data_IF_982988613636
#
_entry.id   IF_982988613636
#
_cell.length_a   1.000
_cell.length_b   1.000
_cell.length_c   1.000
_cell.angle_alpha   90.00
_cell.angle_beta   90.00
_cell.angle_gamma   90.00
#
_symmetry.space_group_name_H-M   'P 1'
#
loop_
_entity.id
_entity.type
_entity.pdbx_description
1 polymer ?
#
# COMPACT_ATOMS: atom_id res chain seq x y z
N UNK A 1 22.95 42.40 6.29
CA UNK A 1 22.76 42.13 5.34
C UNK A 1 22.97 40.89 4.61
N UNK A 2 22.34 40.07 3.78
CA UNK A 2 22.51 38.25 3.26
C UNK A 2 23.37 38.35 2.27
N UNK A 3 24.74 37.65 2.69
CA UNK A 3 24.85 36.70 1.58
C UNK A 3 24.23 35.74 1.07
N UNK A 4 23.80 35.32 -0.72
CA UNK A 4 22.91 34.58 -0.84
C UNK A 4 23.30 33.27 -0.77
N UNK A 5 22.52 32.17 -0.56
CA UNK A 5 22.73 30.76 -0.72
C UNK A 5 22.53 30.41 -1.99
N UNK A 6 23.34 30.65 -3.00
CA UNK A 6 22.94 29.35 -4.36
C UNK A 6 24.25 28.45 -4.46
N UNK A 7 24.02 27.14 -3.86
CA UNK A 7 24.75 25.81 -4.22
C UNK A 7 23.58 25.33 -4.75
N UNK A 8 23.79 25.22 -6.01
CA UNK A 8 23.24 23.78 -6.98
C UNK A 8 23.74 22.90 -6.65
N UNK A 9 23.17 22.03 -5.88
CA UNK A 9 23.38 20.89 -5.25
C UNK A 9 22.70 20.11 -6.74
N UNK A 10 23.71 19.21 -7.31
CA UNK A 10 23.27 18.62 -8.48
C UNK A 10 22.69 17.48 -8.31
N UNK A 11 21.19 17.29 -8.63
CA UNK A 11 20.44 16.28 -8.27
C UNK A 11 21.06 14.58 -9.01
N UNK A 12 21.79 13.79 -8.35
CA UNK A 12 21.76 12.49 -8.96
C UNK A 12 20.62 11.89 -9.78
N UNK A 13 20.52 11.79 -10.98
CA UNK A 13 20.24 11.14 -11.46
C UNK A 13 20.09 9.63 -11.41
N UNK A 14 18.93 9.13 -10.56
CA UNK A 14 19.08 7.76 -9.72
C UNK A 14 18.30 6.67 -11.26
N UNK A 15 19.00 5.97 -12.04
CA UNK A 15 18.88 5.48 -12.92
C UNK A 15 18.39 4.15 -12.35
N UNK A 16 16.98 3.92 -12.64
CA UNK A 16 16.14 3.06 -12.20
C UNK A 16 16.29 1.65 -13.19
N UNK A 17 17.39 1.35 -13.84
CA UNK A 17 17.32 0.38 -14.92
C UNK A 17 17.82 -1.38 -14.31
N UNK A 18 16.54 -2.05 -14.34
CA UNK A 18 17.05 -3.24 -14.67
C UNK A 18 17.90 -4.14 -13.34
N UNK A 19 16.90 -5.02 -12.70
CA UNK A 19 17.38 -6.02 -12.49
C UNK A 19 16.07 -7.51 -12.89
N UNK A 20 16.57 -8.50 -13.81
CA UNK A 20 15.61 -9.39 -14.17
C UNK A 20 14.79 -10.14 -13.45
N UNK A 21 13.39 -10.42 -14.12
CA UNK A 21 12.37 -11.32 -13.71
C UNK A 21 12.97 -12.58 -13.49
N UNK A 22 12.68 -13.20 -12.24
CA UNK A 22 12.08 -14.42 -12.03
C UNK A 22 11.71 -14.50 -10.75
N UNK A 23 10.42 -14.58 -10.33
CA UNK A 23 9.53 -15.66 -9.30
C UNK A 23 8.19 -15.19 -8.76
N UNK A 24 7.64 -16.24 -9.34
CA UNK A 24 6.29 -16.75 -8.81
C UNK A 24 5.16 -15.85 -8.95
N UNK A 25 3.97 -16.58 -9.84
CA UNK A 25 2.61 -16.62 -9.68
C UNK A 25 2.24 -16.26 -8.12
N UNK A 26 2.54 -15.50 -7.37
CA UNK A 26 2.06 -15.42 -6.03
C UNK A 26 2.09 -13.36 -6.12
N UNK A 27 1.19 -12.51 -6.64
CA UNK A 27 0.48 -11.35 -6.60
C UNK A 27 -0.33 -10.88 -5.65
N UNK A 28 -1.18 -12.26 -5.19
CA UNK A 28 -2.17 -12.14 -4.75
C UNK A 28 -1.76 -11.94 -3.37
N UNK A 29 -0.91 -12.65 -2.69
CA UNK A 29 -0.25 -12.67 -1.55
C UNK A 29 0.59 -11.34 -1.11
N UNK A 30 1.50 -10.35 -2.38
CA UNK A 30 1.86 -9.46 -2.34
C UNK A 30 0.93 -8.09 -2.40
N UNK A 31 0.04 -8.55 -2.70
CA UNK A 31 -1.26 -7.25 -2.48
C UNK A 31 -2.04 -7.05 -1.39
N UNK A 32 -2.23 -8.44 -0.56
CA UNK A 32 -3.05 -8.38 0.15
C UNK A 32 -2.14 -8.10 1.42
N UNK A 33 -1.18 -8.46 1.60
CA UNK A 33 -0.07 -8.10 2.41
C UNK A 33 0.39 -6.51 2.66
N UNK A 34 0.44 -6.01 1.61
CA UNK A 34 0.27 -4.36 1.15
C UNK A 34 -0.85 -3.86 2.01
N UNK A 35 -1.97 -4.10 0.94
CA UNK A 35 -3.39 -3.76 1.85
C UNK A 35 -3.89 -3.84 2.94
N UNK A 36 -3.50 -5.05 3.32
CA UNK A 36 -3.82 -5.32 4.70
C UNK A 36 -2.76 -4.11 6.02
N UNK A 37 -1.56 -4.00 5.61
CA UNK A 37 -0.18 -3.55 6.38
C UNK A 37 -1.04 -2.06 6.08
N UNK A 38 -0.96 -1.40 5.45
CA UNK A 38 -1.40 -0.42 5.24
C UNK A 38 -2.39 0.35 5.98
N UNK A 39 -3.52 -1.32 6.04
CA UNK A 39 -4.64 -0.85 6.74
C UNK A 39 -4.58 -0.74 8.50
N UNK A 40 -3.82 -1.43 8.47
CA UNK A 40 -3.33 -2.03 10.57
C UNK A 40 -2.69 -0.57 10.46
N UNK A 41 -1.86 -0.08 9.89
CA UNK A 41 -0.57 1.38 10.05
C UNK A 41 -1.77 2.28 10.12
N UNK A 42 -2.34 2.64 9.20
CA UNK A 42 -3.57 3.65 9.50
C UNK A 42 -4.57 3.59 10.66
N UNK A 43 -4.74 2.45 10.69
CA UNK A 43 -5.39 2.21 12.26
C UNK A 43 -4.95 2.46 13.73
N UNK A 44 -3.47 2.09 13.55
CA UNK A 44 -2.49 2.06 14.41
C UNK A 44 -2.09 3.28 15.22
N UNK A 45 -2.26 4.50 14.02
CA UNK A 45 -2.38 5.87 14.02
C UNK A 45 -3.40 6.61 14.65
N UNK A 46 -4.66 5.74 14.84
CA UNK A 46 -5.72 6.16 15.53
C UNK A 46 -6.45 6.71 14.55
N UNK A 47 -6.66 6.42 12.92
CA UNK A 47 -7.50 7.33 11.80
C UNK A 47 -8.70 6.27 11.96
N UNK A 48 -9.65 6.45 11.59
CA UNK A 48 -11.22 5.83 11.46
C UNK A 48 -10.78 4.70 10.17
N UNK A 49 -11.72 3.71 10.56
CA UNK A 49 -11.57 2.54 9.20
C UNK A 49 -11.75 2.98 7.93
N UNK A 50 -12.90 4.18 8.02
CA UNK A 50 -12.92 4.48 6.72
C UNK A 50 -11.49 5.12 6.00
N UNK A 51 -11.36 5.85 6.85
CA UNK A 51 -9.47 6.53 6.09
C UNK A 51 -8.20 5.40 6.25
N UNK A 52 -8.83 4.32 6.79
CA UNK A 52 -7.73 3.73 6.79
C UNK A 52 -7.55 2.44 5.69
N UNK A 53 -9.05 2.28 4.88
CA UNK A 53 -9.63 1.37 3.46
C UNK A 53 -9.14 2.37 2.86
N UNK A 54 -9.09 3.83 2.30
CA UNK A 54 -8.58 4.67 1.57
C UNK A 54 -7.75 4.81 1.79
N UNK A 55 -6.88 5.07 2.47
CA UNK A 55 -5.19 4.77 2.51
C UNK A 55 -4.93 3.58 1.80
N UNK A 56 -5.38 2.28 2.09
CA UNK A 56 -5.59 1.05 1.46
C UNK A 56 -5.21 1.32 -0.20
N UNK A 57 -6.67 1.11 -0.48
CA UNK A 57 -7.12 1.73 -1.41
C UNK A 57 -6.19 2.88 -2.71
N UNK A 58 -5.72 3.48 -1.86
CA UNK A 58 -4.53 4.70 -2.46
C UNK A 58 -3.25 3.35 -2.70
N UNK A 59 -2.86 2.43 -1.58
CA UNK A 59 -1.60 2.17 -2.26
C UNK A 59 -1.76 0.81 -3.02
N UNK A 60 -3.30 0.56 -3.08
CA UNK A 60 -3.26 -0.78 -4.24
C UNK A 60 -3.68 0.10 -5.91
N UNK A 61 -3.51 0.64 -5.70
CA UNK A 61 -3.98 1.95 -6.94
C UNK A 61 -2.23 2.65 -7.37
N UNK A 62 -1.55 2.65 -6.61
CA UNK A 62 -0.26 3.28 -7.00
C UNK A 62 0.65 1.83 -6.98
N UNK A 63 0.41 0.71 -7.34
CA UNK A 63 0.94 -0.23 -7.64
C UNK A 63 0.27 -1.07 -8.92
N UNK A 64 -1.26 -1.00 -8.94
CA UNK A 64 -1.96 -0.68 -9.76
C UNK A 64 -2.12 0.55 -11.16
N UNK A 65 -1.79 1.02 -11.43
CA UNK A 65 -2.16 2.27 -12.22
C UNK A 65 -2.70 1.70 -12.99
N UNK A 66 -3.24 0.85 -13.87
CA UNK A 66 -4.40 0.70 -14.81
C UNK A 66 -5.52 0.19 -13.99
N UNK A 67 -5.83 -0.49 -12.78
CA UNK A 67 -6.71 -0.25 -12.34
C UNK A 67 -7.77 0.58 -12.14
N UNK A 68 -8.98 0.43 -12.00
CA UNK A 68 -10.17 1.68 -11.72
C UNK A 68 -9.96 1.55 -10.34
N UNK A 69 -10.89 3.11 -9.86
CA UNK A 69 -10.64 2.93 -8.55
C UNK A 69 -12.26 2.06 -7.91
N UNK A 70 -13.30 1.77 -8.97
CA UNK A 70 -14.15 1.18 -8.62
C UNK A 70 -13.89 -0.28 -8.20
N UNK A 71 -12.60 -0.48 -9.23
CA UNK A 71 -12.21 -2.38 -9.18
C UNK A 71 -11.27 -1.93 -7.72
N UNK A 72 -10.33 -1.16 -7.41
CA UNK A 72 -9.32 -1.26 -6.51
C UNK A 72 -10.24 -1.30 -4.75
N UNK A 73 -11.49 -0.24 -4.98
CA UNK A 73 -12.33 -0.60 -3.95
C UNK A 73 -12.98 -1.95 -3.62
N UNK A 74 -13.17 -2.54 -4.36
CA UNK A 74 -13.98 -3.97 -4.43
C UNK A 74 -12.74 -4.67 -4.15
N UNK A 75 -11.33 -4.69 -4.60
CA UNK A 75 -10.67 -5.69 -4.30
C UNK A 75 -9.77 -5.91 -3.19
N UNK A 76 -9.76 -4.09 -2.92
CA UNK A 76 -8.99 -3.76 -0.94
C UNK A 76 -10.37 -4.12 -0.10
N UNK A 77 -11.75 -3.94 -0.40
CA UNK A 77 -12.56 -5.07 0.62
C UNK A 77 -12.62 -6.45 0.97
N UNK A 78 -12.38 -7.04 -0.46
CA UNK A 78 -12.75 -8.49 -0.57
C UNK A 78 -10.96 -9.25 0.40
N UNK A 79 -10.01 -8.61 0.25
CA UNK A 79 -8.89 -8.83 1.06
C UNK A 79 -8.89 -8.28 2.42
N UNK A 80 -9.24 -7.04 2.65
CA UNK A 80 -9.72 -7.02 4.06
C UNK A 80 -10.61 -8.01 4.74
N UNK A 81 -11.41 -8.29 4.19
CA UNK A 81 -12.45 -9.12 5.20
C UNK A 81 -11.63 -10.90 4.90
N UNK A 82 -11.43 -11.26 4.08
CA UNK A 82 -10.53 -12.71 4.10
C UNK A 82 -9.78 -12.59 4.80
N UNK A 83 -9.02 -11.56 5.33
CA UNK A 83 -7.87 -11.62 6.55
C UNK A 83 -8.73 -11.37 8.25
N UNK A 84 -9.81 -10.34 8.07
CA UNK A 84 -10.73 -10.58 9.52
C UNK A 84 -11.62 -11.96 9.73
N UNK A 85 -11.55 -12.67 8.37
CA UNK A 85 -12.47 -13.87 8.45
C UNK A 85 -11.21 -15.07 8.87
N UNK A 86 -10.24 -14.98 8.71
CA UNK A 86 -9.07 -16.04 9.26
C UNK A 86 -8.17 -15.70 10.75
N UNK A 87 -8.62 -14.76 10.57
CA UNK A 87 -8.31 -14.79 12.57
C UNK A 87 -9.16 -15.67 13.08
N UNK A 88 -8.75 -16.16 13.81
CA UNK A 88 -8.94 -17.54 14.88
C UNK A 88 -9.85 -16.99 15.52
N UNK A 89 -11.23 -16.93 15.32
CA UNK A 89 -12.62 -16.80 16.33
C UNK A 89 -12.24 -17.11 17.51
N UNK A 90 -11.66 -16.58 18.49
CA UNK A 90 -11.68 -17.18 20.07
C UNK A 90 -12.81 -17.28 20.38
N UNK A 91 -13.61 -18.47 19.96
CA UNK A 91 -14.55 -19.52 20.68
C UNK A 91 -14.40 -19.19 22.39
N UNK A 92 -14.69 -18.19 22.80
CA UNK A 92 -15.17 -18.11 24.23
C UNK A 92 -16.15 -18.78 25.04
N UNK A 93 -15.82 -20.01 25.45
CA UNK A 93 -16.05 -21.32 25.59
C UNK A 93 -17.72 -20.54 27.09
#
# INVERSE_FOLDING_TARGET
MRPNDFGLYGSKSVSWASRDAESGDDGSSSDHDLVYRVHQLALRHGESERRAWRAAVGAYLERHPSASVTMAERVVTCLIRQRLDDLPTIKTA
#
